data_IF_731244212502
#
_entry.id   IF_731244212502
#
_cell.length_a   1.000
_cell.length_b   1.000
_cell.length_c   1.000
_cell.angle_alpha   90.00
_cell.angle_beta   90.00
_cell.angle_gamma   90.00
#
_symmetry.space_group_name_H-M   'P 1'
#
loop_
_entity.id
_entity.type
_entity.pdbx_description
1 polymer ?
#
# COMPACT_ATOMS: atom_id res chain seq x y z
N UNK A 1 -9.40 4.90 -47.91
CA UNK A 1 -8.52 3.69 -47.65
C UNK A 1 -9.32 3.28 -46.35
N UNK A 2 -9.58 2.01 -46.37
CA UNK A 2 -10.19 1.35 -45.17
C UNK A 2 -9.50 -0.36 -44.99
N UNK A 3 -9.27 -0.30 -43.60
CA UNK A 3 -8.66 -1.55 -43.39
C UNK A 3 -9.82 -2.57 -42.90
N UNK A 4 -9.59 -4.23 -43.24
CA UNK A 4 -10.87 -4.59 -42.70
C UNK A 4 -10.70 -4.87 -41.42
N UNK A 5 -11.58 -5.36 -40.36
CA UNK A 5 -11.37 -5.61 -38.98
C UNK A 5 -10.48 -6.69 -38.35
N UNK A 6 -8.95 -6.36 -37.65
CA UNK A 6 -8.35 -7.65 -37.22
C UNK A 6 -8.89 -7.56 -35.84
N UNK A 7 -9.33 -8.81 -35.17
CA UNK A 7 -9.48 -9.10 -33.85
C UNK A 7 -8.20 -8.58 -33.03
N UNK A 8 -8.56 -8.44 -31.79
CA UNK A 8 -7.89 -7.87 -30.64
C UNK A 8 -7.33 -6.48 -31.23
N UNK A 9 -7.56 -5.89 -32.19
CA UNK A 9 -6.81 -4.70 -32.82
C UNK A 9 -7.91 -3.10 -33.28
N UNK A 10 -7.30 -1.91 -32.64
CA UNK A 10 -8.05 -1.14 -32.60
C UNK A 10 -7.00 -0.41 -34.18
N UNK A 11 -7.62 0.03 -35.47
CA UNK A 11 -7.17 0.70 -36.57
C UNK A 11 -7.72 1.97 -36.90
N UNK A 12 -5.88 3.27 -37.31
CA UNK A 12 -6.57 4.26 -37.28
C UNK A 12 -5.74 4.55 -38.84
N UNK A 13 -6.48 5.44 -39.42
CA UNK A 13 -6.58 5.67 -40.46
C UNK A 13 -5.76 7.33 -40.95
N UNK A 14 -4.62 7.67 -41.32
CA UNK A 14 -4.40 8.83 -41.12
C UNK A 14 -3.61 9.16 -42.91
N UNK A 15 -4.33 9.97 -43.74
CA UNK A 15 -4.02 10.05 -44.67
C UNK A 15 -4.27 8.25 -45.67
N UNK A 16 -2.90 8.00 -46.20
CA UNK A 16 -2.83 7.11 -46.63
C UNK A 16 -1.92 5.57 -45.62
N UNK A 17 -1.58 6.11 -44.73
CA UNK A 17 -1.09 5.21 -43.60
C UNK A 17 -2.09 4.76 -42.68
N UNK A 18 -1.85 3.51 -42.51
CA UNK A 18 -2.60 2.75 -41.15
C UNK A 18 -1.99 2.16 -40.00
N UNK A 19 -2.33 2.31 -39.18
CA UNK A 19 -1.96 2.06 -37.76
C UNK A 19 -2.74 1.00 -36.89
N UNK A 20 -2.05 0.11 -36.74
CA UNK A 20 -2.37 -1.24 -35.62
C UNK A 20 -2.30 -1.11 -34.17
N UNK A 21 -3.43 -1.01 -33.65
CA UNK A 21 -3.08 -0.71 -31.90
C UNK A 21 -3.53 -2.10 -30.87
N UNK A 22 -2.77 -3.25 -30.68
CA UNK A 22 -3.18 -3.91 -29.61
C UNK A 22 -4.20 -3.58 -28.74
N UNK A 23 -5.58 -4.15 -28.75
CA UNK A 23 -6.12 -4.03 -27.27
C UNK A 23 -6.98 -5.14 -27.30
N UNK A 24 -6.39 -5.71 -25.48
CA UNK A 24 -7.10 -6.71 -25.33
C UNK A 24 -7.36 -5.93 -23.72
N UNK A 25 -8.54 -6.59 -22.54
CA UNK A 25 -8.58 -6.55 -21.44
C UNK A 25 -8.03 -7.33 -20.84
N UNK A 26 -7.81 -7.06 -19.49
CA UNK A 26 -7.57 -8.02 -17.93
C UNK A 26 -8.03 -7.79 -17.03
N UNK A 27 -7.93 -8.65 -15.86
CA UNK A 27 -8.00 -8.54 -14.65
C UNK A 27 -6.92 -8.79 -13.53
N UNK A 28 -7.10 -8.35 -12.34
CA UNK A 28 -6.05 -8.45 -11.08
C UNK A 28 -7.20 -9.07 -10.01
N UNK A 29 -6.73 -10.47 -9.52
CA UNK A 29 -7.51 -10.63 -8.78
C UNK A 29 -6.83 -11.36 -7.58
N UNK A 30 -6.64 -10.89 -6.14
CA UNK A 30 -6.19 -11.65 -5.28
C UNK A 30 -7.02 -11.88 -3.73
N UNK A 31 -6.10 -12.71 -2.85
CA UNK A 31 -6.48 -13.01 -1.88
C UNK A 31 -6.06 -12.26 -0.63
N UNK A 32 -6.77 -11.99 0.74
CA UNK A 32 -5.85 -11.14 2.03
C UNK A 32 -5.79 -12.59 2.75
N UNK A 33 -4.73 -12.93 3.01
CA UNK A 33 -4.20 -14.09 4.58
C UNK A 33 -3.72 -13.76 5.50
N UNK A 34 -4.01 -13.43 6.88
CA UNK A 34 -3.63 -13.45 8.10
C UNK A 34 -3.00 -14.50 8.56
N UNK A 35 -1.76 -14.60 8.95
CA UNK A 35 -0.46 -15.02 9.81
C UNK A 35 -0.58 -14.80 10.93
N UNK A 36 -1.66 -14.60 12.04
CA UNK A 36 -1.82 -13.48 13.33
C UNK A 36 -2.46 -14.73 14.22
N UNK A 37 -2.77 -15.88 14.36
CA UNK A 37 -3.35 -16.56 15.23
C UNK A 37 -4.54 -16.12 15.36
N UNK A 38 -5.44 -15.64 14.82
CA UNK A 38 -6.77 -14.95 14.38
C UNK A 38 -6.87 -14.29 15.89
N UNK A 39 -5.71 -13.09 15.60
CA UNK A 39 -5.94 -12.26 16.74
C UNK A 39 -7.57 -11.42 16.62
N UNK A 40 -7.43 -11.17 17.73
CA UNK A 40 -8.93 -10.53 18.14
C UNK A 40 -8.57 -8.98 17.46
N UNK A 41 -7.43 -7.75 17.62
CA UNK A 41 -7.15 -6.84 17.40
C UNK A 41 -6.96 -6.23 15.77
N UNK A 42 -7.19 -7.52 15.23
CA UNK A 42 -7.35 -7.21 13.70
C UNK A 42 -8.22 -6.05 13.21
N UNK A 43 -7.38 -5.04 12.06
CA UNK A 43 -8.11 -4.00 11.89
C UNK A 43 -9.44 -4.89 10.97
N UNK A 44 -10.53 -3.61 10.83
CA UNK A 44 -11.81 -4.13 9.84
C UNK A 44 -11.72 -4.37 8.45
N UNK A 45 -10.58 -3.50 8.09
CA UNK A 45 -10.37 -3.59 6.90
C UNK A 45 -9.01 -3.34 6.49
N UNK A 46 -8.56 -3.58 5.08
CA UNK A 46 -7.38 -3.33 4.83
C UNK A 46 -7.52 -2.16 3.60
N UNK A 47 -6.53 -1.26 2.80
CA UNK A 47 -6.45 -1.04 1.72
C UNK A 47 -5.64 -1.55 0.54
N UNK A 48 -5.55 -1.86 -0.64
CA UNK A 48 -5.49 -2.18 -1.60
C UNK A 48 -5.01 -1.65 -2.91
N UNK A 49 -4.16 -1.03 -3.08
CA UNK A 49 -3.49 -0.49 -4.35
C UNK A 49 -3.29 -1.32 -5.77
N UNK A 50 -3.54 -1.19 -6.48
CA UNK A 50 -3.27 -1.58 -7.92
C UNK A 50 -2.65 -0.59 -8.63
N UNK A 51 -1.10 -1.14 -8.75
CA UNK A 51 0.19 -0.16 -9.89
C UNK A 51 -0.46 -0.69 -10.93
N UNK A 52 -0.09 0.44 -11.69
CA UNK A 52 0.29 0.40 -13.24
C UNK A 52 1.66 1.07 -13.36
N UNK A 53 3.10 0.28 -14.35
CA UNK A 53 3.93 0.53 -14.42
C UNK A 53 4.76 1.67 -13.04
N UNK A 54 4.26 1.39 -12.05
CA UNK A 54 4.97 1.47 -10.92
C UNK A 54 3.98 2.50 -9.72
N UNK A 55 2.89 3.10 -10.94
CA UNK A 55 2.04 4.35 -10.48
C UNK A 55 0.67 3.68 -9.76
N UNK A 56 0.06 4.34 -9.28
CA UNK A 56 -0.81 3.70 -8.13
C UNK A 56 -2.34 4.07 -9.15
N UNK A 57 -2.88 3.36 -9.69
CA UNK A 57 -4.29 4.10 -10.58
C UNK A 57 -5.53 3.65 -9.86
N UNK A 58 -5.52 2.49 -8.81
CA UNK A 58 -7.35 2.74 -8.30
C UNK A 58 -6.70 1.89 -6.48
N UNK A 59 -7.44 1.95 -5.75
CA UNK A 59 -7.07 1.16 -4.86
C UNK A 59 -8.76 0.85 -3.98
N UNK A 60 -8.41 -0.15 -3.24
CA UNK A 60 -9.97 -1.37 -3.38
C UNK A 60 -9.62 -1.29 -1.45
N UNK A 61 -10.90 -1.04 -1.01
CA UNK A 61 -10.54 -1.74 0.65
C UNK A 61 -11.39 -3.00 0.77
N UNK A 62 -10.82 -4.16 1.64
CA UNK A 62 -10.72 -5.10 1.25
C UNK A 62 -10.87 -5.74 2.97
N UNK A 63 -12.09 -6.27 3.50
CA UNK A 63 -12.68 -6.89 4.69
C UNK A 63 -12.85 -7.69 4.73
N UNK A 64 -13.75 -8.45 5.88
CA UNK A 64 -13.86 -10.00 5.81
C UNK A 64 -15.41 -9.97 5.44
N UNK A 65 -15.95 -8.50 5.27
CA UNK A 65 -17.57 -8.81 3.94
C UNK A 65 -17.13 -9.30 3.03
N UNK A 66 -15.75 -8.85 1.90
CA UNK A 66 -15.68 -9.02 0.99
C UNK A 66 -14.80 -10.83 0.74
N UNK A 67 -14.89 -11.68 2.08
CA UNK A 67 -14.38 -12.49 2.56
C UNK A 67 -13.04 -11.97 2.21
N UNK A 68 -12.27 -11.73 2.35
CA UNK A 68 -10.36 -11.26 2.32
C UNK A 68 -10.07 -11.60 0.61
N UNK A 69 -11.10 -11.17 -0.53
CA UNK A 69 -10.74 -11.38 -1.42
C UNK A 69 -11.02 -9.89 -2.49
N UNK A 70 -9.98 -9.39 -3.20
CA UNK A 70 -10.58 -7.95 -3.97
C UNK A 70 -10.20 -8.40 -5.90
N UNK A 71 -11.11 -7.60 -6.42
CA UNK A 71 -10.83 -8.09 -8.04
C UNK A 71 -10.94 -6.79 -8.84
N UNK A 72 -9.85 -6.28 -9.77
CA UNK A 72 -9.55 -5.21 -10.80
C UNK A 72 -10.02 -5.93 -11.93
N UNK A 73 -11.60 -5.15 -12.25
CA UNK A 73 -11.60 -5.68 -14.31
C UNK A 73 -11.34 -4.50 -14.74
N UNK A 74 -11.70 -4.77 -15.88
CA UNK A 74 -10.91 -3.91 -17.10
C UNK A 74 -10.28 -3.30 -17.37
N UNK A 75 -8.98 -3.93 -17.11
CA UNK A 75 -7.83 -3.42 -17.20
C UNK A 75 -7.07 -3.33 -18.43
N UNK A 76 -6.69 -1.96 -18.52
CA UNK A 76 -6.17 -2.54 -20.44
C UNK A 76 -4.98 -3.30 -20.12
N UNK A 77 -4.62 -4.13 -21.62
CA UNK A 77 -3.47 -5.25 -21.48
C UNK A 77 -2.49 -4.44 -22.21
N UNK A 78 -2.31 -3.15 -23.19
CA UNK A 78 -0.94 -2.69 -23.49
C UNK A 78 -1.98 -1.24 -23.34
N UNK A 79 -0.76 -0.32 -23.32
CA UNK A 79 -0.51 0.74 -24.33
C UNK A 79 -0.86 1.30 -25.81
N UNK A 80 -0.86 2.96 -25.47
CA UNK A 80 -1.26 2.97 -26.92
C UNK A 80 -0.18 2.55 -28.04
N UNK A 81 0.77 2.48 -27.53
CA UNK A 81 1.87 1.87 -28.85
C UNK A 81 2.19 0.13 -28.91
N UNK A 82 0.92 -0.50 -28.05
CA UNK A 82 1.20 -2.13 -28.11
C UNK A 82 1.98 -2.92 -27.17
N UNK A 83 2.69 -1.77 -26.27
CA UNK A 83 3.10 -2.28 -24.88
C UNK A 83 2.51 -3.01 -23.92
N UNK A 84 2.93 -4.14 -23.59
CA UNK A 84 1.88 -4.74 -22.25
C UNK A 84 2.32 -4.09 -20.87
N UNK A 85 0.82 -3.43 -20.27
CA UNK A 85 0.97 -3.09 -19.24
C UNK A 85 1.73 -3.86 -17.76
N UNK A 86 2.19 -3.74 -17.11
CA UNK A 86 2.81 -4.41 -15.39
C UNK A 86 1.87 -4.28 -14.83
N UNK A 87 1.11 -5.19 -14.18
CA UNK A 87 0.50 -4.68 -13.43
C UNK A 87 0.61 -5.44 -11.83
N UNK A 88 1.05 -4.90 -10.28
CA UNK A 88 1.36 -5.13 -9.13
C UNK A 88 0.18 -4.34 -8.78
N UNK A 89 0.01 -5.31 -6.93
CA UNK A 89 -0.91 -5.01 -5.77
C UNK A 89 0.20 -4.72 -5.20
N UNK A 90 -0.22 -3.63 -3.98
CA UNK A 90 0.67 -3.21 -2.87
C UNK A 90 -0.35 -2.69 -1.66
N UNK A 91 0.16 -3.39 -0.11
CA UNK A 91 -1.05 -2.98 0.70
C UNK A 91 -0.25 -1.75 1.25
N UNK A 92 -1.45 -1.20 1.44
CA UNK A 92 -1.15 0.43 2.37
C UNK A 92 -0.72 -0.17 4.17
N UNK A 93 0.22 0.81 4.47
CA UNK A 93 0.88 -0.11 6.22
C UNK A 93 -0.61 -0.41 6.63
N UNK A 94 -0.47 -1.63 7.40
CA UNK A 94 -1.20 -2.09 9.02
C UNK A 94 -0.12 -1.76 9.64
N UNK A 95 -0.48 -0.87 10.98
CA UNK A 95 0.05 -1.13 12.49
C UNK A 95 0.06 -3.07 12.94
N UNK A 96 0.92 -3.02 13.34
CA UNK A 96 1.45 -4.36 13.70
C UNK A 96 1.24 -5.23 13.27
N UNK A 97 1.75 -5.29 11.74
CA UNK A 97 1.56 -6.07 10.60
C UNK A 97 2.88 -6.27 10.23
N UNK A 98 3.21 -6.98 9.37
CA UNK A 98 4.56 -7.17 8.01
C UNK A 98 3.61 -7.22 7.00
N UNK A 99 3.77 -7.01 5.92
CA UNK A 99 3.13 -7.43 4.50
C UNK A 99 3.84 -7.85 3.48
N UNK A 100 3.24 -8.97 2.84
CA UNK A 100 4.36 -9.54 1.96
C UNK A 100 3.53 -10.03 1.00
N UNK A 101 3.88 -9.97 -0.06
CA UNK A 101 3.29 -9.80 -1.72
C UNK A 101 3.65 -11.36 -2.41
N UNK A 102 2.81 -11.64 -2.53
CA UNK A 102 3.04 -13.23 -3.82
C UNK A 102 2.40 -13.71 -4.98
N UNK A 103 2.89 -12.59 -6.29
CA UNK A 103 1.83 -12.68 -7.36
C UNK A 103 0.65 -11.52 -7.11
N UNK A 104 -0.43 -11.77 -6.68
CA UNK A 104 -1.61 -11.05 -6.31
C UNK A 104 -2.17 -10.79 -4.77
N UNK A 105 -1.42 -12.43 -4.11
CA UNK A 105 -2.10 -12.52 -2.96
C UNK A 105 -1.17 -11.87 -1.84
N UNK A 106 -1.86 -11.43 -1.12
CA UNK A 106 -1.00 -10.44 -0.14
C UNK A 106 -1.27 -11.81 1.65
N UNK A 107 0.09 -11.40 2.72
CA UNK A 107 -0.16 -12.06 3.37
C UNK A 107 0.45 -10.99 4.85
N UNK A 108 -0.49 -10.49 5.53
CA UNK A 108 -0.31 -9.97 6.90
C UNK A 108 0.81 -11.24 8.19
N UNK A 109 1.74 -10.69 8.56
CA UNK A 109 2.22 -11.52 9.41
C UNK A 109 1.81 -10.62 10.94
N UNK A 110 1.25 -11.15 12.05
CA UNK A 110 1.81 -9.98 13.04
C UNK A 110 3.24 -9.99 13.73
N UNK A 111 3.37 -8.86 13.79
CA UNK A 111 4.43 -8.41 14.21
C UNK A 111 4.36 -8.52 15.54
N UNK A 112 5.66 -9.32 16.46
CA UNK A 112 5.54 -9.32 17.39
C UNK A 112 5.93 -8.07 18.51
N UNK A 113 4.93 -7.69 19.69
CA UNK A 113 5.01 -6.09 20.07
C UNK A 113 6.07 -6.63 21.05
N UNK A 114 6.98 -5.81 20.45
CA UNK A 114 8.30 -5.52 22.05
C UNK A 114 7.73 -4.48 22.49
N UNK A 115 7.52 -4.16 23.58
CA UNK A 115 6.96 -2.75 24.39
C UNK A 115 8.42 -2.00 24.20
N UNK A 116 8.22 -1.12 24.28
CA UNK A 116 9.81 0.18 23.88
C UNK A 116 9.67 1.40 24.75
N UNK A 117 9.86 1.19 25.98
CA UNK A 117 9.79 2.19 26.82
C UNK A 117 10.87 3.27 27.51
N UNK A 118 11.04 4.28 27.61
CA UNK A 118 11.82 5.25 27.84
C UNK A 118 11.91 6.35 28.75
N UNK A 119 12.11 7.29 29.21
CA UNK A 119 12.35 8.42 29.83
C UNK A 119 12.75 9.37 29.34
N UNK A 120 12.88 10.83 29.21
CA UNK A 120 13.77 11.82 28.95
C UNK A 120 13.84 12.47 30.20
N UNK A 121 15.29 12.29 30.31
CA UNK A 121 15.91 13.02 31.31
C UNK A 121 16.77 14.50 30.83
N UNK A 122 16.14 15.45 31.78
CA UNK A 122 16.72 16.65 31.52
C UNK A 122 18.24 16.78 32.46
N UNK A 123 19.10 17.39 31.83
CA UNK A 123 20.30 18.04 33.09
C UNK A 123 20.69 19.40 32.90
N UNK A 124 19.52 20.11 33.17
CA UNK A 124 19.50 21.62 32.79
C UNK A 124 19.16 22.23 33.84
N UNK A 125 19.76 21.90 35.10
CA UNK A 125 19.76 22.65 36.48
C UNK A 125 18.47 23.19 36.54
N UNK A 126 17.39 22.89 36.07
CA UNK A 126 16.06 22.61 36.16
C UNK A 126 15.27 24.35 35.89
N UNK A 127 16.25 24.44 34.40
CA UNK A 127 16.02 25.56 33.28
C UNK A 127 14.43 26.32 33.36
N UNK A 128 14.36 27.45 33.27
CA UNK A 128 13.09 27.85 33.43
C UNK A 128 12.34 27.74 31.57
N UNK A 129 13.34 28.33 30.80
CA UNK A 129 13.28 28.12 29.39
C UNK A 129 12.94 26.80 28.68
N UNK A 130 12.50 25.52 29.48
CA UNK A 130 12.25 24.34 28.66
C UNK A 130 11.27 23.89 27.79
N UNK A 131 11.40 23.39 26.57
CA UNK A 131 10.10 23.44 25.95
C UNK A 131 9.18 22.28 27.40
N UNK A 132 7.90 22.39 26.19
CA UNK A 132 6.77 21.82 26.78
C UNK A 132 6.42 20.45 26.23
N UNK A 133 7.30 20.43 25.40
CA UNK A 133 6.90 18.79 24.82
C UNK A 133 8.17 19.14 23.94
N UNK A 134 8.28 17.62 23.75
CA UNK A 134 9.04 17.01 22.78
C UNK A 134 8.64 15.99 21.74
N UNK A 135 8.99 15.76 20.59
CA UNK A 135 8.64 14.62 19.96
C UNK A 135 9.94 13.45 19.72
N UNK A 136 9.40 12.23 20.17
CA UNK A 136 9.85 10.81 20.13
C UNK A 136 9.79 10.41 18.64
N UNK A 137 11.04 9.76 17.83
CA UNK A 137 10.99 9.23 16.90
C UNK A 137 10.76 7.18 17.28
N UNK A 138 10.20 6.61 16.87
CA UNK A 138 10.00 4.84 17.17
C UNK A 138 10.84 4.39 16.11
N UNK A 139 12.19 3.92 15.71
CA UNK A 139 12.50 3.33 14.51
C UNK A 139 12.32 1.76 14.01
N UNK A 140 12.45 1.20 13.15
CA UNK A 140 13.05 0.32 12.71
C UNK A 140 13.52 -0.09 11.78
N UNK A 141 14.61 -0.61 11.72
CA UNK A 141 15.81 -0.65 10.57
C UNK A 141 15.77 0.54 9.86
N UNK A 142 16.41 2.18 10.57
CA UNK A 142 16.55 2.94 10.31
C UNK A 142 15.10 3.88 9.71
N UNK A 143 13.74 3.00 9.52
CA UNK A 143 12.66 3.92 9.08
C UNK A 143 11.41 4.45 10.35
N UNK A 144 11.14 5.96 10.60
CA UNK A 144 10.30 6.05 11.48
C UNK A 144 9.18 4.96 11.28
N UNK A 145 8.95 4.13 12.64
CA UNK A 145 7.69 3.82 12.29
C UNK A 145 6.10 4.57 13.06
N UNK A 146 6.75 5.04 14.41
CA UNK A 146 5.57 6.19 14.86
C UNK A 146 6.02 7.48 15.51
N UNK A 147 5.81 8.21 16.25
CA UNK A 147 6.23 9.40 16.45
C UNK A 147 5.31 9.42 17.57
N UNK A 148 6.09 10.18 18.65
CA UNK A 148 5.02 10.38 20.32
C UNK A 148 5.25 11.49 20.74
N UNK A 149 4.41 12.58 21.29
CA UNK A 149 4.36 13.73 21.63
C UNK A 149 4.71 13.66 23.09
N UNK A 150 5.90 13.79 23.90
CA UNK A 150 6.32 13.80 25.31
C UNK A 150 6.39 15.20 25.70
N UNK A 151 5.93 15.08 27.18
CA UNK A 151 5.87 16.28 27.99
C UNK A 151 5.91 15.77 29.52
N UNK A 152 6.11 17.10 30.57
CA UNK A 152 5.47 17.03 31.22
C UNK A 152 4.34 16.04 32.14
N UNK A 153 3.27 16.38 31.37
CA UNK A 153 2.08 16.04 31.74
C UNK A 153 2.53 14.17 31.47
N UNK A 154 3.11 13.61 30.49
CA UNK A 154 3.48 12.54 30.78
C UNK A 154 4.35 11.78 31.39
N UNK A 155 5.37 12.76 32.37
CA UNK A 155 6.34 12.44 33.55
C UNK A 155 7.11 12.51 32.63
N UNK A 156 7.66 12.93 31.19
CA UNK A 156 8.60 12.91 30.52
C UNK A 156 8.67 11.31 30.02
N UNK A 157 7.73 10.26 30.38
CA UNK A 157 7.87 8.97 29.66
C UNK A 157 7.71 8.72 28.56
N UNK A 158 7.68 8.09 27.70
CA UNK A 158 7.38 7.27 26.37
C UNK A 158 7.21 5.84 26.33
N UNK A 159 6.44 5.15 25.74
CA UNK A 159 5.79 4.04 25.32
C UNK A 159 5.54 3.75 24.03
#
# INVERSE_FOLDING_TARGET
MKEQPVDGYKSEVKGYDITNTKVAQTKVEGTKTWKDGNATNRPSMIKVDLLRDGQVITTQEVSEATGWKYTFKDLAAYDANGVAYKYEVKEQPVDGYKSEVKGYDIMNTKVAQTKVEGTKTWKDGNATDRPSMIKVDLLRDGQVITTQEVSEATGWKYT
#
